data_IF_613048197990
#
_entry.id   IF_613048197990
#
_cell.length_a   1.000
_cell.length_b   1.000
_cell.length_c   1.000
_cell.angle_alpha   90.00
_cell.angle_beta   90.00
_cell.angle_gamma   90.00
#
_symmetry.space_group_name_H-M   'P 1'
#
loop_
_entity.id
_entity.type
_entity.pdbx_description
1 polymer ?
#
# COMPACT_ATOMS: atom_id res chain seq x y z
N UNK A 1 3.96 44.13 25.25
CA UNK A 1 3.10 44.85 26.03
C UNK A 1 1.52 44.67 25.51
N UNK A 2 0.51 43.89 26.12
CA UNK A 2 0.57 43.26 27.47
C UNK A 2 -0.73 42.15 27.63
N UNK A 3 -0.10 41.14 28.33
CA UNK A 3 -1.20 40.10 27.81
C UNK A 3 -2.58 39.88 28.94
N UNK A 4 -3.38 39.65 28.49
CA UNK A 4 -4.83 40.11 29.76
C UNK A 4 -5.41 38.27 30.37
N UNK A 5 -5.49 38.14 31.47
CA UNK A 5 -5.35 37.44 32.25
C UNK A 5 -6.53 36.29 32.23
N UNK A 6 -6.58 34.98 32.13
CA UNK A 6 -7.68 34.10 32.73
C UNK A 6 -7.49 34.07 33.44
N UNK A 7 -9.10 34.38 34.38
CA UNK A 7 -9.44 34.02 35.70
C UNK A 7 -10.04 32.43 36.02
N UNK A 8 -9.49 31.75 37.21
CA UNK A 8 -9.90 30.61 37.08
C UNK A 8 -10.75 30.71 38.56
N UNK A 9 -11.25 30.39 38.24
CA UNK A 9 -12.68 30.10 39.71
C UNK A 9 -12.34 28.84 40.36
N UNK A 10 -11.70 29.14 41.66
CA UNK A 10 -11.69 27.74 42.33
C UNK A 10 -12.84 27.37 43.17
N UNK A 11 -13.42 26.46 43.12
CA UNK A 11 -14.64 25.84 44.39
C UNK A 11 -13.58 25.02 45.36
N UNK A 12 -13.68 25.56 46.52
CA UNK A 12 -13.63 24.45 48.00
C UNK A 12 -15.22 24.02 48.16
N UNK A 13 -15.02 22.82 48.85
CA UNK A 13 -16.00 22.23 49.78
C UNK A 13 -15.17 21.76 50.49
N UNK A 14 -15.71 21.95 51.75
CA UNK A 14 -14.96 21.49 53.10
C UNK A 14 -15.14 19.70 53.23
N UNK A 15 -14.54 18.95 54.18
CA UNK A 15 -14.48 17.99 55.01
C UNK A 15 -15.49 17.67 55.43
N UNK A 16 -16.05 16.63 55.25
CA UNK A 16 -16.21 15.44 56.25
C UNK A 16 -15.33 13.75 56.43
N UNK A 17 -14.77 13.83 57.14
CA UNK A 17 -14.05 13.22 57.77
C UNK A 17 -15.07 11.83 58.62
N UNK A 18 -14.89 10.95 58.08
CA UNK A 18 -15.88 9.42 59.11
C UNK A 18 -14.46 8.30 59.04
N UNK A 19 -13.96 8.24 60.01
CA UNK A 19 -12.86 7.16 60.32
C UNK A 19 -14.02 5.99 60.79
N UNK A 20 -14.46 5.24 60.30
CA UNK A 20 -14.49 3.33 61.30
C UNK A 20 -14.23 2.41 60.10
N UNK A 21 -13.03 2.01 61.49
CA UNK A 21 -12.23 0.77 61.41
C UNK A 21 -12.52 -0.88 60.72
N UNK A 22 -11.95 -1.25 59.87
CA UNK A 22 -11.72 -2.32 60.07
C UNK A 22 -12.65 -4.01 60.40
N UNK A 23 -12.80 -3.98 58.70
CA UNK A 23 -12.17 -6.22 58.99
C UNK A 23 -11.95 -6.57 57.91
N UNK A 24 -11.00 -7.64 58.09
CA UNK A 24 -10.45 -7.79 56.55
C UNK A 24 -11.46 -8.98 56.07
N UNK A 25 -10.58 -9.03 54.73
CA UNK A 25 -10.51 -9.76 53.68
C UNK A 25 -9.08 -10.11 52.94
N UNK A 26 -7.85 -10.75 53.28
CA UNK A 26 -7.05 -10.94 52.57
C UNK A 26 -7.30 -11.86 51.42
N UNK A 27 -7.32 -10.88 50.31
CA UNK A 27 -7.32 -11.79 49.16
C UNK A 27 -6.39 -11.29 48.28
N UNK A 28 -4.76 -11.29 48.08
CA UNK A 28 -3.86 -11.08 46.72
C UNK A 28 -4.11 -10.49 46.00
N UNK A 29 -3.15 -9.26 45.81
CA UNK A 29 -2.59 -8.48 44.58
C UNK A 29 -2.82 -9.45 43.35
N UNK A 30 -4.33 -8.74 42.62
CA UNK A 30 -4.02 -9.18 40.86
C UNK A 30 -2.74 -8.46 40.55
N UNK A 31 -1.83 -8.99 40.03
CA UNK A 31 -0.63 -8.93 39.41
C UNK A 31 -1.01 -8.27 38.63
N UNK A 32 -0.14 -7.01 37.87
CA UNK A 32 -0.50 -6.15 37.39
C UNK A 32 0.39 -6.78 35.90
N UNK A 33 -0.43 -7.79 35.57
CA UNK A 33 0.03 -8.50 33.99
C UNK A 33 0.26 -7.08 33.08
N UNK A 34 1.97 -6.66 33.13
CA UNK A 34 1.67 -6.41 31.82
C UNK A 34 1.17 -6.46 30.46
N UNK A 35 0.56 -5.57 29.82
CA UNK A 35 -0.14 -5.70 28.65
C UNK A 35 1.17 -5.86 27.53
N UNK A 36 1.67 -6.53 27.93
CA UNK A 36 2.50 -7.20 26.21
C UNK A 36 1.89 -6.19 25.33
N UNK A 37 2.50 -5.22 24.47
CA UNK A 37 2.33 -4.36 23.22
C UNK A 37 2.22 -6.18 22.78
N UNK A 38 1.49 -6.90 22.16
CA UNK A 38 0.90 -7.82 20.91
C UNK A 38 1.98 -7.00 19.72
N UNK A 39 2.72 -7.15 18.94
CA UNK A 39 2.49 -6.77 18.00
C UNK A 39 1.71 -6.89 16.93
N UNK A 40 1.36 -5.61 16.01
CA UNK A 40 0.37 -5.83 15.29
C UNK A 40 0.56 -6.88 14.33
N UNK A 41 -0.40 -7.79 14.00
CA UNK A 41 -0.88 -8.42 12.74
C UNK A 41 0.14 -9.00 12.05
N UNK A 42 -0.05 -10.31 12.10
CA UNK A 42 1.29 -11.55 11.15
C UNK A 42 0.98 -10.76 9.83
N UNK A 43 2.25 -10.05 9.74
CA UNK A 43 2.99 -9.77 8.23
C UNK A 43 3.15 -10.92 7.71
N UNK A 44 2.06 -10.92 6.31
CA UNK A 44 2.46 -11.98 5.02
C UNK A 44 3.88 -12.52 5.14
N UNK A 45 3.91 -13.50 5.30
CA UNK A 45 5.40 -14.06 5.41
C UNK A 45 6.32 -13.59 4.08
N UNK A 46 7.04 -12.49 4.12
CA UNK A 46 8.04 -11.97 3.41
C UNK A 46 9.29 -12.75 3.04
N UNK A 47 9.23 -13.77 3.57
CA UNK A 47 10.32 -14.23 3.39
C UNK A 47 10.74 -15.06 1.87
N UNK A 48 9.76 -14.77 0.67
CA UNK A 48 9.75 -15.06 -0.46
C UNK A 48 10.27 -14.23 -1.63
N UNK A 49 10.64 -13.04 -1.10
CA UNK A 49 10.47 -11.78 -2.59
C UNK A 49 12.11 -11.72 -2.56
N UNK A 50 12.41 -12.28 -3.91
CA UNK A 50 13.48 -12.30 -4.27
C UNK A 50 14.79 -10.53 -4.09
N UNK A 51 16.13 -10.70 -3.67
CA UNK A 51 16.54 -9.92 -3.02
C UNK A 51 16.51 -8.41 -4.04
N UNK A 52 16.74 -8.78 -5.59
CA UNK A 52 16.76 -7.89 -6.92
C UNK A 52 15.21 -6.70 -6.39
N UNK A 53 14.57 -7.15 -5.90
CA UNK A 53 13.22 -6.51 -5.80
C UNK A 53 13.04 -5.91 -4.57
N UNK A 54 13.72 -6.06 -3.38
CA UNK A 54 13.71 -5.59 -1.88
C UNK A 54 13.17 -4.31 -1.47
N UNK A 55 12.21 -3.83 -1.40
CA UNK A 55 12.42 -2.24 -1.08
C UNK A 55 13.51 -1.97 -0.16
N UNK A 56 13.80 -0.53 -0.63
CA UNK A 56 15.14 -0.16 0.79
C UNK A 56 14.64 -0.51 1.87
N UNK A 57 16.34 0.01 2.73
CA UNK A 57 15.68 -0.05 4.93
C UNK A 57 15.03 1.17 4.62
N UNK A 58 14.38 1.03 5.68
CA UNK A 58 13.49 2.22 6.33
C UNK A 58 11.77 2.61 5.77
N UNK A 59 11.53 1.59 4.48
CA UNK A 59 10.48 1.55 3.85
C UNK A 59 9.42 0.45 5.16
N UNK A 60 8.05 0.97 5.28
CA UNK A 60 7.15 -0.71 5.95
C UNK A 60 5.71 -0.31 5.13
N UNK A 61 5.76 -1.69 4.88
CA UNK A 61 4.43 -2.54 4.55
C UNK A 61 3.23 -1.75 4.91
N UNK A 62 2.67 -0.46 3.91
CA UNK A 62 1.17 0.03 4.28
C UNK A 62 -0.15 -0.83 3.81
N UNK A 63 -0.30 -1.28 3.13
CA UNK A 63 -1.07 -2.22 2.40
C UNK A 63 -0.84 -3.43 1.05
N UNK A 64 -1.48 -4.41 0.78
CA UNK A 64 -1.43 -5.45 -0.08
C UNK A 64 -3.03 -5.00 -0.63
N UNK A 65 -2.95 -4.68 -2.10
CA UNK A 65 -3.44 -4.75 -3.20
C UNK A 65 -3.77 -6.03 -4.32
N UNK A 66 -4.31 -6.65 -4.50
CA UNK A 66 -4.74 -7.37 -5.33
C UNK A 66 -5.28 -6.83 -6.88
N UNK A 67 -5.08 -7.34 -7.60
CA UNK A 67 -5.17 -6.84 -9.49
C UNK A 67 -5.59 -8.03 -10.00
N UNK A 68 -6.72 -7.39 -11.24
CA UNK A 68 -7.05 -8.44 -12.25
C UNK A 68 -6.85 -7.86 -13.43
N UNK A 69 -6.92 -7.96 -14.45
CA UNK A 69 -6.79 -7.67 -15.40
C UNK A 69 -6.20 -8.04 -16.88
N UNK A 70 -5.82 -7.23 -17.94
CA UNK A 70 -4.45 -7.38 -18.72
C UNK A 70 -3.41 -6.96 -19.11
N UNK A 71 -2.29 -7.47 -19.54
CA UNK A 71 -1.35 -6.49 -20.75
C UNK A 71 -2.13 -6.45 -22.07
N UNK A 72 -2.00 -5.06 -22.41
CA UNK A 72 -2.38 -4.35 -23.10
C UNK A 72 -1.13 -5.29 -24.60
N UNK A 73 -0.51 -5.75 -25.61
CA UNK A 73 0.51 -5.65 -26.32
C UNK A 73 -0.05 -5.26 -27.57
N UNK A 74 0.81 -4.62 -28.13
CA UNK A 74 0.72 -4.36 -29.86
C UNK A 74 1.93 -4.91 -30.45
N UNK A 75 1.30 -5.40 -31.61
CA UNK A 75 2.19 -6.14 -32.70
C UNK A 75 2.89 -5.08 -33.67
N UNK A 76 4.47 -4.98 -33.44
CA UNK A 76 5.12 -3.88 -34.09
C UNK A 76 6.42 -4.54 -34.96
N UNK A 77 6.74 -3.81 -35.97
CA UNK A 77 7.95 -4.02 -36.49
C UNK A 77 9.57 -4.13 -35.19
N UNK A 78 10.49 -5.19 -34.79
CA UNK A 78 11.17 -5.23 -34.11
C UNK A 78 12.25 -3.94 -33.76
N UNK A 79 12.40 -3.73 -35.43
CA UNK A 79 13.21 -2.56 -35.21
C UNK A 79 12.98 -1.94 -36.74
N UNK A 80 13.22 -0.75 -37.02
CA UNK A 80 12.94 -0.20 -38.58
C UNK A 80 13.64 -1.08 -39.65
N UNK A 81 15.06 -1.18 -39.41
CA UNK A 81 15.51 -2.37 -40.26
C UNK A 81 15.65 -3.58 -39.90
N UNK A 82 14.51 -4.14 -39.50
CA UNK A 82 13.69 -5.93 -39.13
C UNK A 82 13.18 -6.15 -40.30
N UNK A 83 12.59 -7.31 -40.53
CA UNK A 83 11.25 -7.80 -41.39
C UNK A 83 10.58 -8.60 -40.36
N UNK A 84 11.34 -8.77 -38.97
CA UNK A 84 10.65 -9.09 -38.04
C UNK A 84 9.88 -8.41 -37.14
N UNK A 85 8.11 -8.97 -36.71
CA UNK A 85 7.37 -8.34 -36.24
C UNK A 85 7.54 -9.23 -34.62
N UNK A 86 7.29 -8.02 -33.69
CA UNK A 86 6.78 -8.91 -31.75
C UNK A 86 6.12 -8.18 -31.54
N UNK A 87 5.66 -8.98 -30.33
CA UNK A 87 4.72 -8.11 -29.42
C UNK A 87 5.29 -7.13 -28.67
N UNK A 88 5.31 -5.85 -28.42
CA UNK A 88 5.36 -4.81 -27.51
C UNK A 88 4.58 -4.35 -26.36
N UNK A 89 4.88 -4.25 -25.30
CA UNK A 89 3.89 -4.11 -24.14
C UNK A 89 3.09 -2.67 -24.31
N UNK A 90 1.97 -2.03 -24.74
CA UNK A 90 1.63 -1.04 -24.55
C UNK A 90 1.36 -0.28 -23.71
N UNK A 91 0.44 -1.31 -22.73
CA UNK A 91 0.20 -0.71 -21.08
C UNK A 91 -0.82 -2.08 -20.44
N UNK A 92 -0.71 -1.73 -18.66
CA UNK A 92 -1.70 -2.62 -18.22
C UNK A 92 -3.05 -2.19 -18.39
N UNK A 93 -3.81 -2.70 -18.00
CA UNK A 93 -5.46 -2.50 -17.55
C UNK A 93 -5.99 -3.38 -16.48
N UNK A 94 -5.70 -2.84 -15.15
CA UNK A 94 -6.58 -3.47 -14.56
C UNK A 94 -7.59 -3.04 -13.38
N UNK A 95 -8.06 -3.98 -12.58
CA UNK A 95 -8.99 -3.50 -11.97
C UNK A 95 -7.97 -3.83 -10.17
N UNK A 96 -8.02 -2.94 -9.18
CA UNK A 96 -7.52 -3.32 -8.15
C UNK A 96 -8.42 -3.06 -6.82
N UNK A 97 -8.13 -4.04 -6.26
CA UNK A 97 -8.98 -4.98 -4.80
C UNK A 97 -8.41 -5.07 -3.53
N UNK A 98 -9.22 -4.34 -2.40
CA UNK A 98 -8.78 -4.60 -1.07
C UNK A 98 -8.84 -6.14 -0.89
N UNK A 99 -8.17 -6.41 0.22
CA UNK A 99 -8.26 -7.24 1.06
C UNK A 99 -9.91 -8.06 1.15
N UNK A 100 -11.11 -7.27 0.97
CA UNK A 100 -12.60 -8.43 1.22
C UNK A 100 -12.66 -8.04 -0.24
N UNK A 101 -11.95 -7.82 -1.61
CA UNK A 101 -12.13 -8.51 -2.77
C UNK A 101 -13.01 -7.13 -3.00
N UNK A 102 -13.08 -5.92 -2.93
CA UNK A 102 -14.27 -4.92 -2.96
C UNK A 102 -13.01 -4.20 -3.89
N UNK A 103 -13.61 -3.60 -4.99
CA UNK A 103 -13.03 -2.64 -5.72
C UNK A 103 -12.57 -1.29 -5.38
N UNK A 104 -10.99 -0.80 -5.22
CA UNK A 104 -10.47 -0.11 -4.69
C UNK A 104 -9.98 0.87 -5.74
N UNK A 105 -9.72 0.42 -6.82
CA UNK A 105 -9.47 1.44 -8.14
C UNK A 105 -8.91 1.13 -9.66
N UNK A 106 -8.38 1.47 -9.76
CA UNK A 106 -7.48 0.86 -10.87
C UNK A 106 -5.96 0.83 -11.46
N UNK A 107 -5.36 0.52 -12.00
CA UNK A 107 -3.70 0.44 -12.74
C UNK A 107 -3.79 0.57 -14.08
N UNK A 108 -3.11 1.49 -14.62
CA UNK A 108 -2.76 1.72 -16.52
C UNK A 108 -1.61 2.10 -16.43
N UNK A 109 -1.44 2.91 -17.77
CA UNK A 109 0.05 3.61 -18.42
C UNK A 109 0.34 4.35 -17.81
N UNK A 110 2.03 4.47 -17.61
CA UNK A 110 2.77 5.56 -16.60
C UNK A 110 3.37 5.04 -15.58
N UNK A 111 3.39 3.74 -15.25
CA UNK A 111 2.47 2.89 -14.75
C UNK A 111 1.36 3.62 -13.78
N UNK A 112 0.65 3.54 -13.41
CA UNK A 112 -0.33 4.84 -12.21
C UNK A 112 -1.09 3.94 -11.92
N UNK A 113 -2.07 3.99 -10.58
CA UNK A 113 -2.17 3.34 -9.69
C UNK A 113 -3.39 4.90 -8.88
N UNK A 114 -4.61 4.57 -9.68
CA UNK A 114 -5.88 5.28 -9.02
C UNK A 114 -6.69 4.89 -8.11
N UNK A 115 -7.29 5.75 -7.15
CA UNK A 115 -7.77 5.34 -6.25
C UNK A 115 -8.91 5.97 -6.75
N UNK A 116 -10.50 4.79 -5.44
CA UNK A 116 -11.44 5.94 -6.39
C UNK A 116 -11.74 7.29 -5.16
N UNK A 117 -10.98 7.48 -4.09
CA UNK A 117 -11.36 8.56 -3.64
C UNK A 117 -10.30 9.90 -4.14
N UNK A 118 -9.90 9.39 -5.62
CA UNK A 118 -9.17 10.59 -6.43
C UNK A 118 -7.74 10.42 -6.43
N UNK A 119 -7.63 10.00 -5.21
CA UNK A 119 -5.89 9.73 -5.11
C UNK A 119 -4.99 9.06 -6.47
N UNK A 120 -3.91 9.05 -6.65
CA UNK A 120 -2.87 8.68 -8.06
C UNK A 120 -1.68 8.26 -7.14
N UNK A 121 -1.10 7.53 -7.73
CA UNK A 121 0.70 7.27 -7.61
C UNK A 121 1.31 6.99 -9.42
N UNK A 122 2.18 7.24 -9.41
CA UNK A 122 2.61 7.50 -10.73
C UNK A 122 3.90 7.01 -9.98
N UNK A 123 4.30 5.32 -10.90
CA UNK A 123 5.91 5.00 -10.93
C UNK A 123 6.59 4.72 -11.96
N UNK A 124 8.31 4.30 -11.55
CA UNK A 124 8.96 3.51 -12.67
C UNK A 124 9.32 2.61 -12.12
N UNK A 125 9.71 1.78 -12.87
CA UNK A 125 9.91 0.44 -13.02
C UNK A 125 11.72 0.73 -12.36
N UNK A 126 11.85 0.54 -11.05
CA UNK A 126 13.70 0.30 -10.10
C UNK A 126 14.41 -1.13 -10.69
N UNK A 127 13.70 -2.56 -10.92
CA UNK A 127 14.28 -3.87 -10.85
C UNK A 127 13.14 -4.49 -11.05
N UNK A 128 13.73 -5.67 -11.44
CA UNK A 128 12.31 -7.06 -11.84
C UNK A 128 13.57 -8.28 -11.52
N UNK A 129 12.38 -9.29 -11.29
CA UNK A 129 13.34 -10.53 -10.85
C UNK A 129 11.60 -11.16 -11.75
N UNK A 130 12.50 -12.51 -12.68
CA UNK A 130 11.99 -13.05 -13.38
C UNK A 130 11.41 -14.32 -12.88
N UNK A 131 10.17 -14.75 -13.14
CA UNK A 131 9.27 -16.16 -12.63
C UNK A 131 9.33 -17.15 -13.35
N UNK A 132 9.51 -18.24 -12.38
CA UNK A 132 9.06 -19.75 -13.17
C UNK A 132 8.28 -19.71 -13.57
N UNK A 133 7.21 -19.26 -13.53
CA UNK A 133 6.02 -19.70 -14.49
C UNK A 133 5.88 -18.93 -15.92
N UNK A 134 5.68 -19.63 -17.13
CA UNK A 134 6.38 -19.11 -18.40
C UNK A 134 5.63 -18.49 -19.05
N UNK A 135 4.55 -17.97 -18.24
CA UNK A 135 3.34 -17.16 -19.29
C UNK A 135 3.36 -16.03 -18.13
N UNK A 136 3.64 -16.05 -17.08
CA UNK A 136 3.97 -15.01 -16.04
C UNK A 136 4.46 -13.58 -16.21
N UNK A 137 4.27 -12.38 -16.27
CA UNK A 137 5.32 -11.65 -16.52
C UNK A 137 6.28 -11.32 -14.89
N UNK A 138 7.13 -10.73 -15.28
CA UNK A 138 8.03 -10.75 -13.93
C UNK A 138 7.62 -9.69 -12.87
N UNK A 139 8.23 -10.33 -11.49
CA UNK A 139 7.86 -9.27 -10.42
C UNK A 139 8.77 -8.04 -10.26
N UNK A 140 8.02 -7.04 -9.83
CA UNK A 140 8.98 -5.38 -10.46
C UNK A 140 9.13 -5.07 -8.86
N UNK A 141 9.95 -4.27 -8.74
CA UNK A 141 10.21 -3.13 -7.64
C UNK A 141 9.83 -1.79 -8.53
N UNK A 142 9.04 -1.17 -7.94
CA UNK A 142 8.55 0.19 -8.53
C UNK A 142 8.78 1.51 -7.68
N UNK A 143 9.34 2.74 -7.66
CA UNK A 143 9.93 3.71 -6.81
C UNK A 143 8.71 4.83 -7.81
N UNK A 144 7.96 5.36 -6.88
CA UNK A 144 7.25 6.56 -6.57
C UNK A 144 7.70 7.86 -7.35
N UNK A 145 7.27 8.75 -8.30
CA UNK A 145 7.43 9.64 -9.29
C UNK A 145 6.61 10.67 -8.51
N UNK A 146 5.83 10.56 -9.00
CA UNK A 146 4.65 11.74 -8.51
C UNK A 146 3.67 11.02 -7.86
N UNK A 147 2.98 12.26 -7.26
CA UNK A 147 1.20 11.59 -6.11
C UNK A 147 -0.05 12.83 -6.90
N UNK A 148 -1.05 12.77 -6.74
CA UNK A 148 -1.81 13.32 -6.60
C UNK A 148 -3.00 12.75 -5.89
N UNK A 149 -4.16 14.13 -5.66
CA UNK A 149 -4.63 14.04 -4.13
C UNK A 149 -4.25 13.54 -3.01
N UNK A 150 -5.33 13.83 -2.23
CA UNK A 150 -4.90 13.27 -0.67
C UNK A 150 -5.30 12.19 0.35
N UNK A 151 -5.66 11.48 -0.24
CA UNK A 151 -6.30 10.02 -0.47
C UNK A 151 -5.42 9.06 0.09
N UNK A 152 -5.40 7.65 -0.42
CA UNK A 152 -4.49 6.72 0.00
C UNK A 152 -3.59 6.43 -0.81
N UNK A 153 -3.29 6.74 -1.55
CA UNK A 153 -1.76 6.67 -2.38
C UNK A 153 -0.64 8.19 -2.25
N UNK A 154 -1.34 9.00 -1.52
CA UNK A 154 -0.51 10.22 -1.17
C UNK A 154 1.20 9.96 -1.04
N UNK A 155 1.33 9.08 0.02
CA UNK A 155 2.38 8.23 0.93
C UNK A 155 3.05 7.38 0.49
N UNK A 156 2.68 6.88 -1.07
CA UNK A 156 3.46 5.79 -1.65
C UNK A 156 4.73 5.86 -2.11
N UNK A 157 5.64 5.57 -1.41
CA UNK A 157 6.89 5.36 -1.72
C UNK A 157 7.65 4.92 -2.68
N UNK A 158 7.18 3.05 -2.79
CA UNK A 158 7.70 2.00 -3.18
C UNK A 158 6.51 1.46 -3.40
N UNK A 159 6.27 0.74 -4.38
CA UNK A 159 5.62 -0.98 -4.96
C UNK A 159 6.11 -1.84 -5.09
N UNK A 160 5.91 -3.14 -4.70
CA UNK A 160 6.20 -4.04 -5.52
C UNK A 160 5.12 -4.53 -5.98
N UNK A 161 5.44 -5.28 -7.05
CA UNK A 161 4.29 -6.34 -7.90
C UNK A 161 4.42 -7.79 -7.90
N UNK A 162 4.12 -8.55 -7.12
CA UNK A 162 4.72 -10.00 -6.87
C UNK A 162 3.43 -10.37 -7.52
N UNK A 163 3.27 -12.59 -6.88
CA UNK A 163 2.56 -13.31 -7.44
C UNK A 163 1.91 -13.28 -8.61
N UNK A 164 2.47 -12.88 -9.49
CA UNK A 164 1.95 -12.31 -11.22
C UNK A 164 1.73 -13.97 -11.85
N UNK A 165 0.37 -13.70 -12.55
CA UNK A 165 -0.22 -15.27 -12.91
C UNK A 165 -0.65 -14.56 -13.98
N UNK A 166 0.11 -15.12 -15.28
CA UNK A 166 -0.36 -14.83 -16.88
C UNK A 166 0.62 -13.50 -17.48
N UNK A 167 -0.51 -12.40 -18.38
CA UNK A 167 0.14 -11.54 -18.59
C UNK A 167 1.12 -11.64 -19.84
N UNK A 168 1.88 -12.23 -19.57
CA UNK A 168 3.19 -12.62 -20.65
C UNK A 168 2.95 -12.35 -22.41
N UNK A 169 3.70 -11.76 -22.95
CA UNK A 169 2.92 -11.49 -24.82
C UNK A 169 3.47 -13.45 -24.88
N UNK A 170 2.47 -13.23 -25.40
CA UNK A 170 2.35 -14.66 -26.78
C UNK A 170 3.42 -15.00 -27.47
N UNK A 171 3.70 -16.08 -27.78
CA UNK A 171 5.10 -16.27 -28.36
C UNK A 171 4.78 -15.80 -29.89
N UNK A 172 3.89 -16.45 -30.89
CA UNK A 172 2.91 -16.49 -31.67
C UNK A 172 1.94 -15.89 -32.07
N UNK A 173 1.35 -14.95 -33.91
CA UNK A 173 0.50 -14.35 -33.54
C UNK A 173 1.04 -12.78 -34.05
N UNK A 174 1.87 -12.43 -34.00
CA UNK A 174 2.89 -11.26 -34.57
C UNK A 174 3.46 -11.25 -36.07
N UNK A 175 3.35 -10.65 -36.60
CA UNK A 175 3.57 -10.88 -38.00
C UNK A 175 2.92 -9.26 -39.26
N UNK A 176 3.68 -9.30 -39.97
CA UNK A 176 3.16 -8.26 -40.91
C UNK A 176 1.53 -7.96 -41.04
N UNK A 177 1.38 -9.06 -41.03
CA UNK A 177 -0.51 -9.20 -41.46
C UNK A 177 -1.38 -8.46 -39.89
N UNK A 178 -0.59 -8.71 -38.89
CA UNK A 178 -0.92 -8.29 -37.63
C UNK A 178 -0.70 -7.02 -37.20
N UNK A 179 0.29 -6.53 -38.08
CA UNK A 179 1.04 -4.84 -37.87
C UNK A 179 0.23 -3.95 -37.18
N UNK A 180 0.00 -3.74 -35.95
CA UNK A 180 -0.71 -2.57 -35.07
C UNK A 180 -1.75 -3.34 -34.39
N UNK A 181 -2.09 -4.78 -34.83
CA UNK A 181 -3.19 -5.43 -34.19
C UNK A 181 -2.58 -5.10 -32.55
N UNK A 182 -3.70 -5.05 -31.93
CA UNK A 182 -3.60 -5.41 -29.96
C UNK A 182 -4.44 -6.24 -29.58
N UNK A 183 -3.49 -7.08 -28.69
CA UNK A 183 -4.14 -8.50 -28.00
C UNK A 183 -4.12 -8.04 -26.19
N UNK A 184 -5.18 -8.43 -25.82
CA UNK A 184 -5.40 -8.88 -24.01
C UNK A 184 -4.65 -9.92 -23.27
N UNK A 185 -3.58 -10.33 -23.34
CA UNK A 185 -3.49 -11.18 -22.11
C UNK A 185 -3.73 -10.97 -20.54
N UNK A 186 -4.67 -11.84 -20.31
CA UNK A 186 -5.09 -11.59 -18.89
C UNK A 186 -4.16 -11.85 -17.92
N UNK A 187 -3.61 -11.44 -16.68
CA UNK A 187 -2.89 -11.16 -15.71
C UNK A 187 -3.41 -10.94 -14.28
N UNK A 188 -3.10 -11.64 -13.48
CA UNK A 188 -3.28 -11.25 -11.75
C UNK A 188 -2.43 -11.03 -11.70
N UNK A 189 -2.22 -10.01 -10.36
CA UNK A 189 -0.57 -9.96 -9.32
C UNK A 189 -1.13 -9.55 -7.62
N UNK A 190 0.19 -9.42 -7.17
CA UNK A 190 -0.65 -8.51 -6.05
C UNK A 190 0.71 -7.37 -5.99
N UNK A 191 -0.26 -6.35 -5.40
CA UNK A 191 0.56 -5.00 -5.18
C UNK A 191 0.96 -4.97 -3.76
N UNK A 192 2.20 -4.77 -2.72
CA UNK A 192 2.99 -4.58 -1.73
C UNK A 192 2.71 -2.87 -2.03
N UNK A 193 2.60 -1.75 -1.19
CA UNK A 193 2.62 -0.45 -1.38
C UNK A 193 3.10 -0.20 0.12
N UNK A 194 4.28 0.49 0.08
CA UNK A 194 5.66 1.26 1.34
C UNK A 194 5.33 2.29 0.90
N UNK A 195 5.78 2.85 2.37
CA UNK A 195 5.65 4.32 3.08
C UNK A 195 7.01 4.10 4.21
N UNK A 196 7.63 5.93 4.10
CA UNK A 196 9.05 5.96 4.53
C UNK A 196 8.88 5.86 5.86
N UNK A 197 9.36 5.52 7.16
CA UNK A 197 9.01 5.16 8.78
C UNK A 197 8.96 6.89 9.31
N UNK A 198 9.67 7.40 8.59
CA UNK A 198 9.14 8.89 8.76
C UNK A 198 8.21 9.35 8.56
N UNK A 199 7.57 8.81 7.70
CA UNK A 199 5.75 9.26 7.74
C UNK A 199 4.70 8.53 8.11
N UNK A 200 5.39 7.60 8.33
CA UNK A 200 4.18 6.86 9.31
C UNK A 200 4.07 7.05 10.57
N UNK A 201 5.29 7.61 11.16
CA UNK A 201 5.03 8.62 12.56
C UNK A 201 4.24 9.81 12.49
N UNK A 202 4.18 10.40 11.45
CA UNK A 202 3.40 11.45 11.35
C UNK A 202 1.65 11.00 10.82
N UNK A 203 1.62 9.94 9.97
CA UNK A 203 0.49 9.58 10.07
C UNK A 203 -0.54 9.03 11.43
N UNK A 204 0.16 8.27 12.58
CA UNK A 204 -0.17 8.00 13.58
C UNK A 204 -0.24 9.40 14.30
N UNK A 205 0.84 10.51 14.81
CA UNK A 205 0.71 11.65 15.00
C UNK A 205 -1.05 12.75 14.53
N UNK A 206 -1.11 12.11 13.53
CA UNK A 206 -2.05 12.99 12.44
C UNK A 206 -3.64 12.11 12.85
N UNK A 207 -3.69 10.77 13.33
CA UNK A 207 -4.72 10.01 13.31
C UNK A 207 -4.91 10.50 14.90
N UNK A 208 -3.93 10.57 15.81
CA UNK A 208 -4.08 10.72 17.60
C UNK A 208 -4.96 11.79 17.79
N UNK A 209 -4.26 13.21 16.61
CA UNK A 209 -5.16 14.53 16.67
C UNK A 209 -6.27 14.36 16.06
N UNK A 210 -6.63 13.86 15.40
CA UNK A 210 -8.16 13.70 14.31
C UNK A 210 -9.27 13.18 15.65
N UNK A 211 -8.57 11.60 16.50
CA UNK A 211 -9.19 11.10 17.66
C UNK A 211 -10.03 12.06 18.52
N UNK A 212 -9.18 12.84 19.30
CA UNK A 212 -9.02 14.08 19.97
C UNK A 212 -10.09 14.98 19.55
N UNK A 213 -9.94 15.38 18.38
CA UNK A 213 -10.71 16.45 17.70
C UNK A 213 -12.71 16.02 17.34
N UNK A 214 -12.69 14.52 17.31
CA UNK A 214 -14.24 13.82 16.96
C UNK A 214 -14.59 13.29 18.31
N UNK A 215 -14.20 13.47 19.14
CA UNK A 215 -14.78 12.83 20.84
C UNK A 215 -14.83 14.01 21.61
N UNK A 216 -14.77 15.03 21.29
CA UNK A 216 -14.75 16.48 22.26
C UNK A 216 -15.28 17.60 21.52
N UNK A 217 -16.56 17.57 20.92
CA UNK A 217 -17.63 18.50 21.10
C UNK A 217 -19.26 17.85 21.14
#
# INVERSE_FOLDING_TARGET
MSITRCEILQLNVSLVFSLFMLNGCNILPKSITKATMQPAQNIANVTAIPDSIKVPNGEQLLWKVSAKGAQIYVCKLQSEYSEQYEWTLKAPDALLLNEQGQDLGKHYTGPTWEAKDGSKVVAKVKSKADVTQNDAIPWLLLEARSHEGNGIFRQVNWIQRINTVGGKAPVKGCDKSSENREIRVKYTADYLFYIGLTQLAQCDRNFIVHKYYKEGV
#
